data_IF_638460197336
#
_entry.id   IF_638460197336
#
_cell.length_a   1.000
_cell.length_b   1.000
_cell.length_c   1.000
_cell.angle_alpha   90.00
_cell.angle_beta   90.00
_cell.angle_gamma   90.00
#
_symmetry.space_group_name_H-M   'P 1'
#
loop_
_entity.id
_entity.type
_entity.pdbx_description
1 polymer ?
#
# COMPACT_ATOMS: atom_id res chain seq x y z
N UNK A 1 -2.68 -23.91 -9.13
CA UNK A 1 -3.27 -23.01 -8.00
C UNK A 1 -2.34 -21.62 -8.09
N UNK A 2 -2.56 -20.61 -8.52
CA UNK A 2 -2.03 -19.23 -8.29
C UNK A 2 -1.71 -18.88 -7.07
N UNK A 3 -0.69 -18.71 -6.24
CA UNK A 3 0.01 -19.38 -5.11
C UNK A 3 -0.63 -17.37 -4.00
N UNK A 4 -1.19 -16.82 -5.16
CA UNK A 4 -1.74 -15.20 -4.52
C UNK A 4 -3.00 -14.49 -5.13
N UNK A 5 -4.25 -15.46 -5.07
CA UNK A 5 -5.33 -14.76 -5.34
C UNK A 5 -6.05 -14.82 -4.40
N UNK A 6 -5.23 -15.12 -2.86
CA UNK A 6 -6.33 -15.17 -1.75
C UNK A 6 -5.47 -13.97 -0.68
N UNK A 7 -4.39 -13.57 -1.05
CA UNK A 7 -3.53 -12.76 0.04
C UNK A 7 -3.55 -11.35 -0.75
N UNK A 8 -3.59 -10.59 0.64
CA UNK A 8 -3.59 -8.89 -0.50
C UNK A 8 -2.67 -8.82 -0.96
N UNK A 9 -2.74 -7.31 -2.30
CA UNK A 9 -1.83 -6.93 -2.99
C UNK A 9 -0.75 -6.78 -2.02
N UNK A 10 -0.88 -5.81 -1.35
CA UNK A 10 -0.04 -5.30 -0.35
C UNK A 10 1.28 -6.14 0.37
N UNK A 11 0.54 -7.43 0.82
CA UNK A 11 1.01 -8.16 1.74
C UNK A 11 2.14 -8.98 0.63
N UNK A 12 1.71 -9.35 -0.55
CA UNK A 12 2.43 -9.96 -1.64
C UNK A 12 3.80 -9.27 -2.23
N UNK A 13 3.16 -7.82 -2.46
CA UNK A 13 4.72 -6.96 -2.84
C UNK A 13 5.44 -6.48 -1.93
N UNK A 14 5.08 -6.45 -0.62
CA UNK A 14 6.05 -6.64 1.07
C UNK A 14 7.05 -7.39 0.35
N UNK A 15 6.71 -8.65 0.76
CA UNK A 15 7.58 -9.83 0.28
C UNK A 15 8.60 -10.06 -0.53
N UNK A 16 7.87 -9.61 -2.08
CA UNK A 16 8.84 -9.38 -2.94
C UNK A 16 9.99 -9.15 -2.97
N UNK A 17 9.12 -7.53 -2.17
CA UNK A 17 10.38 -6.21 -2.45
C UNK A 17 10.99 -6.58 -1.17
N UNK A 18 11.01 -7.45 -0.20
CA UNK A 18 12.31 -7.82 1.28
C UNK A 18 13.08 -8.82 0.44
N UNK A 19 12.95 -9.52 -0.72
CA UNK A 19 13.87 -10.68 -1.26
C UNK A 19 14.97 -9.97 -1.99
N UNK A 20 14.29 -8.50 -2.61
CA UNK A 20 15.69 -7.91 -2.99
C UNK A 20 16.11 -7.11 -2.29
N UNK A 21 16.54 -7.05 -0.74
CA UNK A 21 17.54 -6.37 -0.25
C UNK A 21 16.99 -6.51 1.09
N UNK A 22 17.59 -7.50 2.27
CA UNK A 22 17.45 -7.85 3.84
C UNK A 22 17.40 -6.84 4.61
N UNK A 23 18.33 -5.47 4.43
CA UNK A 23 18.76 -4.26 5.22
C UNK A 23 17.73 -3.72 5.29
N UNK A 24 16.34 -3.31 4.36
CA UNK A 24 14.93 -3.22 3.97
C UNK A 24 14.33 -3.47 5.04
N UNK A 25 13.37 -3.21 5.50
CA UNK A 25 12.32 -3.41 6.37
C UNK A 25 11.34 -2.73 5.44
N UNK A 26 10.87 -3.59 4.80
CA UNK A 26 9.19 -3.50 4.37
C UNK A 26 8.20 -3.77 4.78
N UNK A 27 7.40 -2.64 4.99
CA UNK A 27 5.91 -3.16 5.77
C UNK A 27 4.91 -2.91 4.96
N UNK A 28 3.94 -3.77 5.08
CA UNK A 28 2.60 -3.06 4.54
C UNK A 28 1.69 -3.05 5.40
N UNK A 29 0.30 -2.27 5.03
CA UNK A 29 -1.27 -1.99 6.09
C UNK A 29 -2.06 -2.36 4.96
N UNK A 30 -2.93 -3.42 5.69
CA UNK A 30 -4.62 -4.38 4.74
C UNK A 30 -5.85 -2.90 4.72
N UNK A 31 -5.25 -1.70 4.96
CA UNK A 31 -6.46 -0.66 5.11
C UNK A 31 -6.23 -0.06 3.70
N UNK A 32 -7.43 0.69 3.27
CA UNK A 32 -7.61 1.73 2.04
C UNK A 32 -7.05 3.23 2.96
N UNK A 33 -6.04 3.72 1.76
CA UNK A 33 -5.80 5.18 2.43
C UNK A 33 -6.77 5.83 3.16
N UNK A 34 -8.11 6.14 2.22
CA UNK A 34 -9.52 6.66 2.56
C UNK A 34 -9.88 6.34 4.06
N UNK A 35 -9.54 5.14 4.43
CA UNK A 35 -10.18 4.89 5.98
C UNK A 35 -8.84 4.54 6.90
N UNK A 36 -7.35 4.93 6.23
CA UNK A 36 -6.49 5.63 7.12
C UNK A 36 -6.64 7.01 7.73
N UNK A 37 -6.77 7.61 6.51
CA UNK A 37 -6.66 8.89 6.35
C UNK A 37 -8.12 9.74 7.60
N UNK A 38 -9.24 8.68 7.60
CA UNK A 38 -10.64 8.74 8.46
C UNK A 38 -9.84 8.47 10.21
N UNK A 39 -9.45 7.25 9.84
CA UNK A 39 -8.39 6.53 10.90
C UNK A 39 -8.26 7.57 11.56
N UNK A 40 -6.97 7.61 11.07
CA UNK A 40 -5.70 8.24 11.88
C UNK A 40 -5.03 9.28 10.71
N UNK A 41 -5.44 10.42 10.66
CA UNK A 41 -4.84 11.29 9.37
C UNK A 41 -3.04 11.65 9.68
N UNK A 42 -2.91 11.29 10.77
CA UNK A 42 -1.19 11.90 11.34
C UNK A 42 -0.30 10.65 10.86
N UNK A 43 -0.98 9.34 10.36
CA UNK A 43 -0.40 8.05 9.93
C UNK A 43 0.86 8.32 9.00
N UNK A 44 0.01 8.88 7.76
CA UNK A 44 1.23 9.32 6.50
C UNK A 44 2.38 10.47 7.61
N UNK A 45 2.21 11.28 8.46
CA UNK A 45 3.43 11.81 8.92
C UNK A 45 4.89 11.22 9.23
N UNK A 46 4.60 9.74 9.47
CA UNK A 46 5.57 8.74 10.22
C UNK A 46 6.36 8.70 9.01
N UNK A 47 6.46 9.06 7.32
CA UNK A 47 6.81 9.09 6.49
C UNK A 47 7.72 10.19 5.74
N UNK A 48 9.20 9.94 5.47
CA UNK A 48 9.74 10.76 4.83
C UNK A 48 9.00 11.29 3.40
N UNK A 49 8.52 10.33 2.56
CA UNK A 49 8.04 10.08 1.22
C UNK A 49 6.79 9.39 1.52
N UNK A 50 5.61 9.91 0.86
CA UNK A 50 4.50 9.27 0.42
C UNK A 50 4.31 9.23 -0.95
N UNK A 51 4.35 8.09 -1.35
CA UNK A 51 4.01 7.88 -3.15
C UNK A 51 2.57 7.05 -3.24
N UNK A 52 1.83 8.00 -3.91
CA UNK A 52 0.88 7.31 -4.01
C UNK A 52 0.64 6.95 -5.47
N UNK A 53 0.44 5.86 -5.94
CA UNK A 53 0.08 5.64 -7.56
C UNK A 53 -1.36 4.98 -7.43
N UNK A 54 -2.03 5.62 -9.19
CA UNK A 54 -3.43 4.77 -9.66
C UNK A 54 -4.52 5.79 -8.92
N UNK A 55 -4.30 6.59 -8.16
CA UNK A 55 -5.13 7.54 -7.77
C UNK A 55 -6.38 8.12 -8.82
N UNK A 56 -7.48 7.85 -8.38
CA UNK A 56 -7.97 8.15 -9.53
C UNK A 56 -8.57 10.15 -9.06
N UNK A 57 -8.55 10.72 -10.53
CA UNK A 57 -9.07 12.58 -10.43
C UNK A 57 -10.06 12.15 -9.86
N UNK A 58 -10.92 11.54 -9.76
CA UNK A 58 -12.57 11.76 -9.54
C UNK A 58 -13.27 10.10 -9.03
N UNK A 59 -13.65 10.10 -7.87
CA UNK A 59 -14.23 9.33 -6.85
C UNK A 59 -15.34 8.40 -7.89
N UNK A 60 -15.28 7.99 -8.96
CA UNK A 60 -16.26 7.36 -9.30
C UNK A 60 -15.78 5.99 -9.99
N UNK A 61 -14.54 5.53 -9.62
CA UNK A 61 -14.07 4.53 -10.57
C UNK A 61 -13.61 3.44 -9.09
N UNK A 62 -14.36 2.92 -8.54
CA UNK A 62 -14.55 1.61 -7.18
C UNK A 62 -13.25 0.29 -7.41
N UNK A 63 -13.09 0.61 -8.92
CA UNK A 63 -12.01 -0.42 -9.27
C UNK A 63 -10.42 -0.70 -9.52
N UNK A 64 -10.24 1.15 -9.00
CA UNK A 64 -8.85 1.30 -9.38
C UNK A 64 -7.72 1.03 -8.24
N UNK A 65 -7.38 -0.43 -8.30
CA UNK A 65 -6.40 -0.32 -7.17
C UNK A 65 -4.86 0.62 -6.68
N UNK A 66 -5.12 0.94 -5.69
CA UNK A 66 -4.18 1.72 -5.15
C UNK A 66 -3.29 0.79 -4.53
N UNK A 67 -1.57 1.37 -5.03
CA UNK A 67 -0.40 1.24 -4.07
C UNK A 67 0.39 2.06 -3.46
N UNK A 68 -0.15 2.98 -2.16
CA UNK A 68 0.84 3.55 -1.96
C UNK A 68 2.01 2.68 -1.16
N UNK A 69 3.06 3.14 -2.16
CA UNK A 69 4.41 3.13 -1.66
C UNK A 69 4.81 4.03 -0.27
N UNK A 70 5.26 3.86 0.70
CA UNK A 70 5.49 4.54 1.81
C UNK A 70 7.40 4.38 1.59
N UNK A 71 7.69 4.93 1.80
CA UNK A 71 9.53 5.30 1.73
C UNK A 71 10.04 6.19 2.87
#
# INVERSE_FOLDING_TARGET
MAKFVEESKAKCVCAFLQELNDAVKAKFVEESPEALIKRNPSFFSLFTLVIATQVPRYASNPYTPFVIHLA
#
